data_IF_997170430245
#
_entry.id   IF_997170430245
#
_cell.length_a   1.000
_cell.length_b   1.000
_cell.length_c   1.000
_cell.angle_alpha   90.00
_cell.angle_beta   90.00
_cell.angle_gamma   90.00
#
_symmetry.space_group_name_H-M   'P 1'
#
loop_
_entity.id
_entity.type
_entity.pdbx_description
1 polymer ?
#
# COMPACT_ATOMS: atom_id res chain seq x y z
N UNK A 1 -4.56 -11.43 16.55
CA UNK A 1 -5.68 -10.12 17.16
C UNK A 1 -6.64 -9.51 15.89
N UNK A 2 -5.77 -9.10 14.86
CA UNK A 2 -5.59 -8.57 13.52
C UNK A 2 -7.09 -8.56 13.10
N UNK A 3 -7.61 -9.66 13.02
CA UNK A 3 -8.74 -9.96 11.99
C UNK A 3 -10.04 -9.86 12.64
N UNK A 4 -10.31 -9.88 14.15
CA UNK A 4 -10.77 -9.33 15.08
C UNK A 4 -11.09 -7.77 14.57
N UNK A 5 -10.45 -7.29 14.65
CA UNK A 5 -10.25 -5.41 14.84
C UNK A 5 -10.20 -5.12 13.39
N UNK A 6 -9.97 -6.16 11.99
CA UNK A 6 -10.98 -5.71 10.26
C UNK A 6 -11.93 -6.26 10.60
N UNK A 7 -12.64 -7.09 11.16
CA UNK A 7 -13.96 -7.13 11.40
C UNK A 7 -15.14 -6.22 12.08
N UNK A 8 -14.40 -5.54 13.11
CA UNK A 8 -14.85 -5.25 13.68
C UNK A 8 -15.23 -3.42 13.35
N UNK A 9 -14.18 -2.63 12.69
CA UNK A 9 -13.70 -1.57 12.24
C UNK A 9 -14.73 -1.73 11.09
N UNK A 10 -15.35 -2.81 10.10
CA UNK A 10 -16.30 -3.61 9.19
C UNK A 10 -17.00 -2.80 9.61
N UNK A 11 -17.85 -4.05 10.24
CA UNK A 11 -19.11 -3.85 11.04
C UNK A 11 -19.60 -2.28 11.61
N UNK A 12 -18.00 -1.58 12.39
CA UNK A 12 -19.17 -0.26 12.39
C UNK A 12 -19.24 0.67 11.33
N UNK A 13 -18.98 0.60 10.21
CA UNK A 13 -18.92 1.17 8.85
C UNK A 13 -20.13 1.07 8.09
N UNK A 14 -21.16 -0.27 8.42
CA UNK A 14 -22.00 -0.33 7.87
C UNK A 14 -22.83 0.66 7.77
N UNK A 15 -23.63 0.61 7.04
CA UNK A 15 -24.97 2.02 6.45
C UNK A 15 -23.88 3.32 5.98
N UNK A 16 -23.09 3.22 6.29
CA UNK A 16 -22.05 4.29 5.11
C UNK A 16 -21.84 3.86 3.85
N UNK A 17 -22.32 5.42 3.13
CA UNK A 17 -22.06 5.89 1.92
C UNK A 17 -20.86 5.45 1.55
N UNK A 18 -20.66 5.42 0.05
CA UNK A 18 -18.92 5.69 -0.63
C UNK A 18 -19.11 7.18 -0.48
N UNK A 19 -19.72 8.09 -0.43
CA UNK A 19 -19.83 9.25 -0.61
C UNK A 19 -19.51 9.76 0.23
N UNK A 20 -19.69 9.28 1.89
CA UNK A 20 -19.19 9.74 3.32
C UNK A 20 -17.84 9.00 3.34
N UNK A 21 -17.16 7.64 2.71
CA UNK A 21 -15.76 7.23 2.60
C UNK A 21 -14.85 8.16 1.87
N UNK A 22 -15.58 8.99 1.59
CA UNK A 22 -14.87 9.70 0.13
C UNK A 22 -14.61 11.25 0.78
N UNK A 23 -15.02 11.74 1.55
CA UNK A 23 -15.50 12.83 2.76
C UNK A 23 -14.59 12.36 3.88
N UNK A 24 -14.66 11.49 4.05
CA UNK A 24 -13.66 10.88 5.55
C UNK A 24 -12.13 10.49 4.71
N UNK A 25 -12.01 10.66 3.66
CA UNK A 25 -11.10 10.19 3.55
C UNK A 25 -10.63 11.38 2.78
N UNK A 26 -11.12 12.73 2.46
CA UNK A 26 -10.28 13.70 2.21
C UNK A 26 -9.93 14.71 3.29
N UNK A 27 -10.58 14.34 4.54
CA UNK A 27 -9.73 14.39 5.65
C UNK A 27 -8.98 14.15 6.60
N UNK A 28 -8.30 13.00 5.78
CA UNK A 28 -6.89 12.42 6.55
C UNK A 28 -6.15 13.20 5.81
N UNK A 29 -4.92 13.66 6.32
CA UNK A 29 -4.06 14.16 5.46
C UNK A 29 -2.97 12.93 5.03
N UNK A 30 -2.37 13.51 4.04
CA UNK A 30 -0.94 12.57 3.34
C UNK A 30 -0.11 12.52 4.13
N UNK A 31 0.73 11.55 4.30
CA UNK A 31 1.89 11.74 4.67
C UNK A 31 2.84 12.42 4.31
N UNK A 32 3.60 13.41 4.85
CA UNK A 32 4.58 14.30 4.38
C UNK A 32 5.48 14.02 3.35
N UNK A 33 5.73 14.41 2.30
CA UNK A 33 6.49 14.39 0.80
C UNK A 33 5.88 12.95 -0.05
N UNK A 34 4.62 12.64 0.00
CA UNK A 34 4.09 11.39 -0.05
C UNK A 34 3.35 12.09 -1.73
N UNK A 35 3.17 12.93 -1.84
CA UNK A 35 2.53 13.83 -3.43
C UNK A 35 3.43 14.47 -4.45
N UNK A 36 4.90 14.80 -3.52
CA UNK A 36 5.80 14.78 -4.19
C UNK A 36 6.66 13.48 -4.94
N UNK A 37 7.08 12.74 -3.82
CA UNK A 37 7.62 11.53 -4.42
C UNK A 37 6.37 10.37 -4.95
N UNK A 38 5.21 10.50 -5.25
CA UNK A 38 4.39 9.33 -6.18
C UNK A 38 4.38 10.52 -7.64
N UNK A 39 4.46 11.71 -7.52
CA UNK A 39 4.83 12.67 -8.77
C UNK A 39 5.97 12.38 -9.29
N UNK A 40 7.34 12.53 -8.55
CA UNK A 40 8.35 12.46 -9.22
C UNK A 40 8.68 10.60 -9.81
N UNK A 41 8.48 10.03 -8.71
CA UNK A 41 8.54 8.65 -9.33
C UNK A 41 7.39 7.82 -11.15
N UNK A 42 6.17 9.15 -11.18
CA UNK A 42 5.29 9.06 -12.20
C UNK A 42 6.53 9.94 -13.31
N UNK A 43 7.24 10.82 -13.04
CA UNK A 43 7.85 11.33 -14.13
C UNK A 43 9.46 10.71 -14.72
N UNK A 44 9.66 9.93 -14.22
CA UNK A 44 10.55 9.20 -14.25
C UNK A 44 10.34 7.79 -15.12
N UNK A 45 9.16 8.11 -15.54
CA UNK A 45 8.51 6.68 -15.73
C UNK A 45 8.24 5.36 -15.48
N UNK A 46 8.09 5.46 -14.03
CA UNK A 46 8.18 4.27 -13.26
C UNK A 46 6.66 4.11 -12.42
N UNK A 47 6.17 2.88 -13.33
CA UNK A 47 4.76 2.41 -12.67
C UNK A 47 4.58 2.26 -11.11
N UNK A 48 3.65 2.87 -10.59
CA UNK A 48 3.08 2.82 -9.78
C UNK A 48 2.00 1.72 -8.84
N UNK A 49 2.14 0.86 -8.34
CA UNK A 49 0.98 -0.32 -7.44
C UNK A 49 1.18 -0.12 -6.19
N UNK A 50 -0.30 -0.01 -5.94
CA UNK A 50 -0.48 0.03 -4.29
C UNK A 50 -1.13 -0.85 -3.58
N UNK A 51 -0.84 -1.41 -2.41
CA UNK A 51 -1.96 -2.58 -1.57
C UNK A 51 -1.74 -1.98 -0.14
N UNK A 52 -2.97 -2.73 0.11
CA UNK A 52 -3.31 -2.30 1.76
C UNK A 52 -4.29 -3.16 2.20
N UNK A 53 -4.04 -3.18 3.23
CA UNK A 53 -5.53 -4.43 4.38
C UNK A 53 -6.18 -3.23 4.86
N UNK A 54 -6.13 -1.72 4.45
CA UNK A 54 -7.76 -0.64 5.08
C UNK A 54 -8.40 -1.09 4.71
N UNK A 55 -9.46 -0.48 4.43
CA UNK A 55 -11.05 -0.10 3.86
C UNK A 55 -10.95 0.03 2.66
N UNK A 56 -11.60 -1.12 1.59
CA UNK A 56 -10.96 -1.31 0.21
C UNK A 56 -11.53 0.21 -0.81
N UNK A 57 -12.72 0.71 -0.61
CA UNK A 57 -12.88 2.05 -0.84
C UNK A 57 -12.32 3.10 -0.84
N UNK A 58 -12.39 2.85 1.12
CA UNK A 58 -11.18 4.11 1.33
C UNK A 58 -9.95 4.17 0.50
N UNK A 59 -8.66 3.08 0.87
CA UNK A 59 -7.93 2.91 -0.08
C UNK A 59 -7.68 3.31 -1.26
N UNK A 60 -8.98 2.49 -1.98
CA UNK A 60 -8.74 2.84 -3.75
C UNK A 60 -9.21 4.14 -3.79
N UNK A 61 -9.98 4.77 -3.42
CA UNK A 61 -10.20 6.43 -3.78
C UNK A 61 -8.95 7.44 -3.42
N UNK A 62 -8.35 6.92 -1.97
CA UNK A 62 -6.51 7.73 -2.01
C UNK A 62 -5.63 7.20 -3.33
N UNK A 63 -5.74 5.96 -3.51
CA UNK A 63 -5.03 5.75 -4.81
C UNK A 63 -5.26 6.29 -5.60
N UNK A 64 -6.65 5.90 -6.33
CA UNK A 64 -6.49 6.90 -7.44
C UNK A 64 -6.87 8.46 -7.38
N UNK A 65 -6.91 9.25 -6.33
CA UNK A 65 -6.75 10.66 -6.11
C UNK A 65 -5.06 11.04 -6.24
N UNK A 66 -4.24 9.84 -5.66
CA UNK A 66 -2.27 9.66 -6.11
C UNK A 66 -2.65 9.77 -7.49
N UNK A 67 -3.26 8.98 -8.58
CA UNK A 67 -2.52 8.29 -9.45
C UNK A 67 -1.88 7.34 -9.60
N UNK A 68 -1.99 6.33 -8.57
CA UNK A 68 -1.00 5.28 -8.16
C UNK A 68 -2.25 3.65 -8.51
N UNK A 69 -1.87 2.89 -9.43
CA UNK A 69 -2.73 2.04 -9.66
C UNK A 69 -2.95 1.03 -8.28
N UNK A 70 -4.28 0.48 -7.88
CA UNK A 70 -4.48 -0.34 -7.10
C UNK A 70 -4.39 -1.96 -7.29
N UNK A 71 -3.25 -2.15 -6.90
CA UNK A 71 -2.84 -3.76 -6.91
C UNK A 71 -3.31 -4.66 -6.00
N UNK A 72 -3.41 -4.26 -4.73
CA UNK A 72 -4.87 -5.16 -3.70
C UNK A 72 -5.18 -4.07 -2.92
N UNK A 73 -6.82 -4.42 -2.88
CA UNK A 73 -7.67 -3.79 -1.62
C UNK A 73 -8.53 -4.91 -0.80
N UNK A 74 -8.52 -4.86 0.14
CA UNK A 74 -9.58 -5.78 0.95
C UNK A 74 -10.81 -5.44 0.48
N UNK A 75 -11.57 -6.66 -0.01
CA UNK A 75 -12.81 -6.44 -0.74
C UNK A 75 -13.98 -6.00 0.10
N UNK A 76 -14.51 -4.51 0.18
CA UNK A 76 -15.92 -4.43 0.92
C UNK A 76 -16.91 -5.10 -0.07
N UNK A 77 -18.12 -5.66 0.98
CA UNK A 77 -19.60 -6.13 0.64
C UNK A 77 -20.07 -4.42 0.32
N UNK A 78 -20.63 -4.13 -0.40
CA UNK A 78 -21.70 -3.22 -0.80
C UNK A 78 -22.81 -3.44 -1.44
N UNK A 79 -23.57 -2.72 -0.95
CA UNK A 79 -24.92 -2.74 -1.28
C UNK A 79 -25.50 -1.12 -2.29
N UNK A 80 -26.15 -1.51 -3.66
CA UNK A 80 -26.68 -0.59 -4.63
C UNK A 80 -27.83 -0.79 -4.86
N UNK A 81 -28.78 -0.17 -4.50
CA UNK A 81 -30.16 -0.15 -4.82
C UNK A 81 -30.69 -1.42 -4.29
N UNK A 82 -31.10 -2.38 -4.78
CA UNK A 82 -31.20 -4.14 -4.54
C UNK A 82 -29.86 -4.88 -4.55
N UNK A 83 -29.36 -4.78 -5.64
CA UNK A 83 -28.20 -5.19 -5.66
C UNK A 83 -26.96 -5.35 -4.29
N UNK A 84 -26.73 -6.66 -4.14
CA UNK A 84 -25.32 -6.47 -3.48
C UNK A 84 -24.15 -7.11 -3.57
N UNK A 85 -22.66 -6.71 -3.94
CA UNK A 85 -21.97 -7.04 -4.50
C UNK A 85 -20.65 -6.92 -3.89
N UNK A 86 -19.49 -7.62 -3.95
CA UNK A 86 -17.87 -7.33 -3.83
C UNK A 86 -17.54 -5.98 -4.60
N UNK A 87 -16.69 -4.60 -3.69
CA UNK A 87 -16.28 -3.79 -4.53
C UNK A 87 -14.74 -4.59 -4.45
N UNK A 88 -14.29 -4.79 -5.24
CA UNK A 88 -13.10 -5.45 -5.94
C UNK A 88 -12.15 -4.26 -6.66
N UNK A 89 -10.76 -4.72 -7.49
CA UNK A 89 -10.18 -4.14 -7.80
C UNK A 89 -10.92 -3.51 -9.49
N UNK A 90 -11.51 -4.82 -9.40
CA UNK A 90 -12.17 -4.91 -11.35
C UNK A 90 -13.49 -4.24 -11.08
N UNK A 91 -14.00 -3.61 -10.11
CA UNK A 91 -15.04 -2.76 -10.08
C UNK A 91 -14.67 -1.39 -9.27
N UNK A 92 -13.49 -0.63 -9.72
CA UNK A 92 -13.35 0.64 -9.15
C UNK A 92 -13.57 1.33 -9.39
N UNK A 93 -14.68 1.54 -10.50
CA UNK A 93 -16.10 2.84 -11.01
C UNK A 93 -17.27 2.94 -10.02
N UNK A 94 -17.22 2.02 -9.20
CA UNK A 94 -18.20 2.04 -8.88
C UNK A 94 -17.85 3.14 -7.58
N UNK A 95 -16.54 3.85 -7.12
CA UNK A 95 -16.22 4.22 -6.41
C UNK A 95 -17.10 6.08 -6.62
N UNK A 96 -17.56 6.01 -7.95
CA UNK A 96 -17.91 7.27 -8.14
C UNK A 96 -19.82 7.13 -8.14
N UNK A 97 -20.40 6.16 -7.32
CA UNK A 97 -21.43 6.10 -7.09
C UNK A 97 -21.66 6.40 -5.70
N UNK A 98 -21.98 7.51 -5.15
CA UNK A 98 -21.96 8.28 -4.00
C UNK A 98 -23.02 7.68 -3.34
N UNK A 99 -24.09 6.91 -3.50
CA UNK A 99 -24.87 6.30 -3.02
C UNK A 99 -24.85 4.63 -2.36
N UNK A 100 -23.92 4.47 -2.71
CA UNK A 100 -23.60 2.92 -2.53
C UNK A 100 -23.24 2.87 -1.37
N UNK A 101 -23.63 2.13 -0.25
CA UNK A 101 -23.89 1.52 0.98
C UNK A 101 -22.54 0.77 1.58
N UNK A 102 -22.04 0.72 2.29
CA UNK A 102 -21.08 -0.35 2.71
C UNK A 102 -22.20 -1.36 3.84
N UNK A 103 -22.05 -2.46 3.93
CA UNK A 103 -22.27 -3.59 4.62
C UNK A 103 -21.92 -4.17 5.56
N UNK A 104 -21.10 -3.49 6.17
CA UNK A 104 -19.89 -4.00 7.25
C UNK A 104 -19.72 -5.26 7.01
N UNK A 105 -19.45 -6.17 6.23
CA UNK A 105 -19.17 -7.09 5.41
C UNK A 105 -17.67 -6.89 4.46
N UNK A 106 -16.54 -7.48 4.96
CA UNK A 106 -15.46 -8.20 3.98
C UNK A 106 -15.15 -9.08 3.64
N UNK A 107 -14.75 -8.89 2.50
CA UNK A 107 -14.16 -10.92 2.00
C UNK A 107 -12.52 -10.84 2.12
N UNK A 108 -11.99 -12.19 2.18
CA UNK A 108 -10.83 -12.34 2.91
C UNK A 108 -9.46 -11.66 1.48
N UNK A 109 -8.07 -11.02 1.98
CA UNK A 109 -7.56 -10.34 1.03
C UNK A 109 -5.92 -11.01 1.79
N UNK A 110 -5.28 -11.30 0.90
CA UNK A 110 -3.66 -11.65 1.20
C UNK A 110 -2.94 -10.52 0.39
N UNK A 111 -2.20 -9.53 0.92
CA UNK A 111 -1.68 -8.46 0.53
C UNK A 111 -0.15 -9.13 -0.89
N UNK A 112 0.33 -10.32 0.42
CA UNK A 112 1.02 -10.77 -0.35
C UNK A 112 0.79 -11.89 -1.47
N UNK A 113 0.08 -12.26 -1.73
CA UNK A 113 -0.21 -12.90 -2.77
C UNK A 113 -0.86 -12.08 -3.82
N UNK A 114 -1.20 -10.79 -3.13
CA UNK A 114 -1.83 -9.83 -4.50
C UNK A 114 -0.37 -9.58 -5.17
N UNK A 115 0.38 -9.27 -4.36
CA UNK A 115 1.37 -8.59 -4.85
C UNK A 115 2.24 -9.77 -5.61
N UNK A 116 2.31 -10.70 -5.10
CA UNK A 116 3.37 -11.85 -6.04
C UNK A 116 2.65 -11.92 -7.44
N UNK A 117 0.85 -11.88 -7.62
CA UNK A 117 0.21 -12.30 -8.72
C UNK A 117 0.43 -10.47 -9.57
N UNK A 118 0.43 -9.65 -9.28
CA UNK A 118 1.04 -8.20 -9.88
C UNK A 118 2.55 -8.43 -10.72
N UNK A 119 3.15 -9.14 -10.14
CA UNK A 119 4.33 -8.98 -9.93
C UNK A 119 4.48 -10.09 -11.54
N UNK A 120 3.45 -11.25 -11.07
CA UNK A 120 3.57 -12.36 -12.44
C UNK A 120 3.34 -11.54 -13.94
N UNK A 121 2.29 -11.37 -13.20
CA UNK A 121 1.05 -10.86 -14.35
C UNK A 121 1.84 -9.50 -15.31
N UNK A 122 2.59 -9.06 -14.94
CA UNK A 122 3.86 -7.68 -15.35
C UNK A 122 4.92 -8.49 -16.09
N UNK A 123 5.38 -9.66 -15.97
CA UNK A 123 7.02 -10.18 -16.20
C UNK A 123 7.85 -10.11 -15.58
N UNK A 124 7.14 -9.53 -14.90
CA UNK A 124 8.49 -8.77 -13.70
C UNK A 124 8.97 -9.80 -12.60
N UNK A 125 9.09 -11.14 -13.19
CA UNK A 125 9.55 -11.91 -12.42
C UNK A 125 11.13 -11.92 -11.88
N UNK A 126 11.72 -11.19 -12.69
CA UNK A 126 13.08 -10.12 -12.14
C UNK A 126 13.16 -9.26 -11.23
N UNK A 127 13.20 -9.36 -10.13
CA UNK A 127 12.54 -8.34 -8.82
C UNK A 127 13.56 -7.48 -8.90
N UNK A 128 15.25 -7.21 -9.71
CA UNK A 128 15.62 -5.75 -9.67
C UNK A 128 15.34 -4.82 -10.17
N UNK A 129 14.15 -4.52 -11.29
CA UNK A 129 13.33 -3.80 -11.29
C UNK A 129 12.74 -3.28 -10.32
N UNK A 130 12.23 -3.42 -9.15
CA UNK A 130 11.50 -3.51 -8.28
C UNK A 130 11.58 -2.18 -7.26
N UNK A 131 11.08 -1.49 -6.90
CA UNK A 131 11.54 -0.49 -5.48
C UNK A 131 10.31 -0.84 -5.01
N UNK A 132 10.07 -1.37 -3.31
CA UNK A 132 9.27 -1.66 -2.73
C UNK A 132 9.13 -0.34 -0.84
N UNK A 133 8.26 -0.16 -0.36
CA UNK A 133 8.38 0.39 0.53
C UNK A 133 6.97 0.20 1.39
N UNK A 134 7.35 -0.36 2.32
CA UNK A 134 6.38 -0.53 3.68
C UNK A 134 6.69 -0.18 5.16
N UNK A 135 5.28 -0.17 6.07
CA UNK A 135 5.83 0.04 7.44
C UNK A 135 5.62 -1.41 8.41
N UNK A 136 5.69 -2.57 7.66
CA UNK A 136 4.84 -3.52 8.43
C UNK A 136 5.67 -4.77 8.81
N UNK A 137 6.01 -5.31 9.77
CA UNK A 137 6.99 -6.43 9.50
C UNK A 137 6.69 -7.61 8.85
N UNK A 138 5.15 -7.76 8.94
CA UNK A 138 4.00 -9.44 8.28
C UNK A 138 4.77 -8.83 6.85
N UNK A 139 4.96 -7.66 5.77
CA UNK A 139 5.65 -7.61 4.67
C UNK A 139 7.23 -7.77 4.28
N UNK A 140 8.22 -7.86 5.47
CA UNK A 140 9.40 -7.78 5.82
C UNK A 140 9.85 -8.97 4.86
N UNK A 141 9.84 -10.26 4.90
CA UNK A 141 10.02 -11.37 4.39
C UNK A 141 9.82 -11.34 2.74
N UNK A 142 8.82 -10.50 2.13
CA UNK A 142 8.83 -10.22 0.39
C UNK A 142 9.50 -8.89 0.16
N UNK A 143 9.94 -8.04 1.22
CA UNK A 143 10.71 -6.47 1.07
C UNK A 143 11.80 -7.51 1.01
N UNK A 144 12.67 -8.44 1.85
CA UNK A 144 13.98 -9.20 2.11
C UNK A 144 14.04 -9.95 0.36
N UNK A 145 12.95 -10.65 0.14
CA UNK A 145 12.72 -11.40 -1.03
C UNK A 145 13.90 -10.09 -2.42
N UNK A 146 12.50 -8.74 -2.61
CA UNK A 146 12.99 -8.32 -3.41
C UNK A 146 14.66 -7.29 -3.23
N UNK A 147 15.06 -7.46 -2.29
CA UNK A 147 16.51 -6.71 -1.67
C UNK A 147 17.59 -8.03 -2.62
N UNK A 148 17.11 -9.13 -1.83
CA UNK A 148 18.18 -10.41 -2.08
C UNK A 148 18.59 -10.39 -3.89
N UNK A 149 17.03 -10.31 -4.84
CA UNK A 149 17.15 -10.43 -6.09
C UNK A 149 17.27 -8.95 -6.86
N UNK A 150 18.16 -8.34 -5.95
CA UNK A 150 18.77 -7.14 -6.81
C UNK A 150 17.89 -5.61 -7.05
N UNK A 151 16.90 -6.03 -5.75
CA UNK A 151 16.08 -4.25 -6.22
C UNK A 151 15.85 -3.73 -4.85
N UNK A 152 15.32 -2.44 -4.64
CA UNK A 152 15.22 -1.79 -3.60
C UNK A 152 13.91 -2.20 -3.00
N UNK A 153 14.25 -2.16 -1.54
CA UNK A 153 13.17 -2.32 -0.28
C UNK A 153 13.45 -1.67 0.90
N UNK A 154 12.82 -1.07 0.69
CA UNK A 154 12.77 0.43 2.26
C UNK A 154 11.25 0.61 3.03
N UNK A 155 12.00 0.03 4.58
CA UNK A 155 10.92 0.55 5.33
C UNK A 155 10.47 2.39 5.80
N UNK A 156 9.57 2.22 5.94
CA UNK A 156 8.98 3.95 6.58
C UNK A 156 8.03 3.65 7.47
N UNK A 157 8.58 4.58 8.66
CA UNK A 157 8.86 4.83 9.86
C UNK A 157 7.62 3.43 10.56
N UNK A 158 7.74 1.91 10.47
CA UNK A 158 7.66 1.01 11.54
C UNK A 158 7.63 0.99 12.43
N UNK A 159 6.69 0.01 13.28
CA UNK A 159 6.25 0.40 14.62
C UNK A 159 7.76 -0.18 15.49
N UNK A 160 7.81 0.55 16.74
CA UNK A 160 9.09 0.04 17.30
C UNK A 160 9.02 -1.75 17.64
N UNK A 161 7.94 -2.28 17.57
CA UNK A 161 7.24 -3.94 17.69
C UNK A 161 8.24 -4.14 16.23
N UNK A 162 7.82 -3.80 15.28
CA UNK A 162 8.10 -4.21 13.88
C UNK A 162 9.78 -3.93 13.21
N UNK A 163 10.35 -3.13 14.10
CA UNK A 163 11.49 -2.59 13.59
C UNK A 163 13.05 -4.02 14.02
N UNK A 164 12.27 -4.77 14.44
CA UNK A 164 13.68 -6.02 15.08
C UNK A 164 13.57 -7.09 14.04
N UNK A 165 12.12 -6.77 12.80
CA UNK A 165 12.32 -7.51 12.15
C UNK A 165 12.71 -6.94 10.39
N UNK A 166 12.68 -5.63 10.60
CA UNK A 166 13.31 -5.12 9.52
C UNK A 166 15.01 -5.10 9.93
N UNK A 167 15.58 -4.73 11.13
CA UNK A 167 16.87 -5.44 11.40
C UNK A 167 17.33 -6.46 10.82
N UNK A 168 16.84 -7.76 11.63
CA UNK A 168 16.97 -8.77 11.06
C UNK A 168 17.04 -9.38 9.97
N UNK A 169 16.33 -9.27 9.29
CA UNK A 169 15.90 -9.41 7.81
C UNK A 169 16.84 -7.86 6.76
N UNK A 170 17.34 -7.18 7.34
CA UNK A 170 18.21 -6.61 7.40
C UNK A 170 17.91 -5.09 5.89
N UNK A 171 16.13 -5.06 6.06
CA UNK A 171 15.56 -4.14 5.02
C UNK A 171 16.27 -2.85 5.60
N UNK A 172 16.87 -1.78 5.12
CA UNK A 172 16.84 -0.36 5.17
C UNK A 172 16.03 0.79 5.74
N UNK A 173 15.70 1.41 7.18
CA UNK A 173 14.54 2.07 6.97
C UNK A 173 15.12 3.78 7.03
N UNK A 174 14.13 4.05 6.26
CA UNK A 174 13.53 5.86 6.31
C UNK A 174 14.28 5.99 7.48
N UNK A 175 15.19 7.21 7.52
CA UNK A 175 15.67 8.15 9.22
C UNK A 175 14.47 9.12 9.69
N UNK A 176 14.22 9.45 8.70
CA UNK A 176 12.94 10.71 8.73
C UNK A 176 11.41 10.35 8.39
N UNK A 177 10.65 10.99 8.49
CA UNK A 177 9.23 10.97 8.22
C UNK A 177 8.47 11.70 7.23
N UNK A 178 9.98 12.06 6.31
CA UNK A 178 9.35 12.59 4.58
C UNK A 178 9.50 11.75 3.53
N UNK A 179 8.86 11.37 2.89
CA UNK A 179 8.64 9.98 2.14
C UNK A 179 9.75 10.39 0.78
N UNK A 180 9.77 11.86 0.79
CA UNK A 180 10.68 12.15 -0.94
C UNK A 180 11.72 11.67 -1.03
N UNK A 181 12.55 11.25 0.03
CA UNK A 181 13.62 10.96 -0.16
C UNK A 181 13.69 8.93 -0.93
N UNK A 182 12.34 8.42 -0.62
CA UNK A 182 11.92 7.02 -1.45
C UNK A 182 12.21 7.39 -3.00
N UNK A 183 11.58 8.47 -3.45
CA UNK A 183 11.47 8.50 -4.83
C UNK A 183 12.69 8.72 -5.68
N UNK A 184 14.02 9.43 -4.68
CA UNK A 184 15.31 9.30 -5.41
C UNK A 184 15.82 7.82 -4.86
N UNK A 185 15.86 7.13 -4.55
CA UNK A 185 16.06 5.66 -3.87
C UNK A 185 15.25 4.65 -4.91
N UNK A 186 14.09 4.88 -5.35
CA UNK A 186 13.26 4.13 -6.35
C UNK A 186 14.16 4.13 -7.91
N UNK A 187 14.65 5.74 -7.91
CA UNK A 187 15.34 6.08 -9.03
C UNK A 187 16.90 5.41 -9.36
N UNK A 188 17.49 5.71 -7.96
CA UNK A 188 19.30 4.99 -7.58
C UNK A 188 19.15 4.58 -6.64
N UNK A 189 19.27 3.15 -6.64
CA UNK A 189 19.70 2.83 -4.89
C UNK A 189 21.02 2.29 -4.47
N UNK A 190 22.08 3.58 -5.04
CA UNK A 190 22.61 3.65 -4.07
C UNK A 190 22.24 4.66 -3.30
N UNK A 191 21.42 5.40 -3.34
CA UNK A 191 20.87 6.83 -2.47
C UNK A 191 20.45 6.50 -1.12
N UNK A 192 20.26 4.82 -1.17
CA UNK A 192 19.61 4.19 0.06
C UNK A 192 20.81 4.55 1.40
N UNK A 193 21.85 4.83 1.12
CA UNK A 193 22.69 5.14 2.10
C UNK A 193 22.46 6.14 2.65
N UNK A 194 22.39 7.59 1.80
CA UNK A 194 22.40 8.84 2.32
C UNK A 194 20.68 9.11 3.13
N UNK A 195 20.17 8.25 2.97
CA UNK A 195 18.69 8.33 3.53
C UNK A 195 17.93 7.35 4.66
N UNK A 196 18.58 6.39 4.28
CA UNK A 196 18.09 5.00 5.63
C UNK A 196 19.40 4.71 6.50
N UNK A 197 18.76 3.93 7.89
CA UNK A 197 19.46 3.49 8.53
C UNK A 197 19.97 1.76 7.95
N UNK A 198 20.83 1.67 7.56
CA UNK A 198 21.33 0.48 7.30
C UNK A 198 21.91 -0.75 7.96
N UNK A 199 22.10 0.02 9.28
CA UNK A 199 22.91 -1.50 9.94
C UNK A 199 24.51 -2.12 9.27
N UNK A 200 25.15 -1.33 8.58
CA UNK A 200 26.23 -2.19 7.79
C UNK A 200 26.38 -3.32 6.98
N UNK A 201 25.03 -3.28 6.33
CA UNK A 201 24.48 -4.21 5.35
C UNK A 201 24.70 -3.67 4.32
N UNK A 202 25.46 -2.73 3.48
CA UNK A 202 26.11 -2.33 2.36
C UNK A 202 27.53 -2.61 2.47
N UNK A 203 28.10 -2.52 3.38
CA UNK A 203 29.71 -2.79 2.90
C UNK A 203 30.09 -3.55 2.09
#
# INVERSE_FOLDING_TARGET
>A
AGQRTVKGKQYLLKGMTLGEVKKAADMVPYTEGLQEAVREIRNAGIHQVGFSNGLGPFVAYKMRQQGVCAGGIVPALVQKGVGRFPLTIGMLDCLDEDDTVLEGFHYPFNKRDAICDVLIRNNMSTTPKVAMIDDSASNVPLMRGVRMDGGVAVGFCPSEADMPEFREAGVPVLMERDLRPFAEIAKDRSKTRDYCETWGLDA
#
